data_IF_152598565916
#
_entry.id   IF_152598565916
#
_cell.length_a   1.000
_cell.length_b   1.000
_cell.length_c   1.000
_cell.angle_alpha   90.00
_cell.angle_beta   90.00
_cell.angle_gamma   90.00
#
_symmetry.space_group_name_H-M   'P 1'
#
loop_
_entity.id
_entity.type
_entity.pdbx_description
1 polymer ?
#
# COMPACT_ATOMS: atom_id res chain seq x y z
N UNK A 1 -12.73 44.98 5.31
CA UNK A 1 -12.75 43.78 6.44
C UNK A 1 -10.73 43.23 5.50
N UNK A 2 -10.15 43.48 5.41
CA UNK A 2 -8.70 42.76 4.87
C UNK A 2 -8.88 41.37 5.23
N UNK A 3 -8.62 40.29 5.51
CA UNK A 3 -8.66 38.82 5.39
C UNK A 3 -6.56 38.84 5.26
N UNK A 4 -5.91 38.80 6.37
CA UNK A 4 -4.69 37.87 5.92
C UNK A 4 -4.56 37.02 5.95
N UNK A 5 -4.27 36.34 4.90
CA UNK A 5 -3.93 34.66 5.23
C UNK A 5 -2.35 34.73 5.23
N UNK A 6 -1.94 33.79 6.84
CA UNK A 6 -0.33 33.87 6.82
C UNK A 6 -0.24 32.26 6.98
N UNK A 7 0.84 31.88 5.98
CA UNK A 7 1.21 30.13 6.19
C UNK A 7 1.95 30.30 7.45
N UNK A 8 1.38 29.25 8.38
CA UNK A 8 2.00 29.43 9.86
C UNK A 8 2.21 27.77 9.82
N UNK A 9 3.48 27.65 9.94
CA UNK A 9 3.86 26.09 10.25
C UNK A 9 3.76 25.37 11.26
N UNK A 10 1.83 25.25 11.71
CA UNK A 10 1.41 24.79 13.17
C UNK A 10 1.12 23.40 13.65
N UNK A 11 1.14 22.60 12.23
CA UNK A 11 1.31 21.30 12.79
C UNK A 11 2.36 20.37 13.47
N UNK A 12 2.22 20.35 14.42
CA UNK A 12 3.19 19.28 15.15
C UNK A 12 2.47 17.66 15.02
N UNK A 13 3.24 16.61 14.11
CA UNK A 13 3.11 15.26 14.38
C UNK A 13 3.74 14.40 15.70
N UNK A 14 3.40 13.36 16.28
CA UNK A 14 4.09 12.16 16.58
C UNK A 14 3.91 11.37 16.74
N UNK A 15 4.98 10.09 15.76
CA UNK A 15 4.35 9.07 15.22
C UNK A 15 5.13 8.20 16.00
N UNK A 16 4.96 7.12 16.41
CA UNK A 16 5.65 5.93 16.22
C UNK A 16 5.79 4.36 16.04
N UNK A 17 6.53 3.80 16.11
CA UNK A 17 6.03 2.36 15.35
C UNK A 17 7.44 1.19 15.39
N UNK A 18 7.37 0.01 14.72
CA UNK A 18 8.31 -0.67 14.21
C UNK A 18 8.23 -1.23 12.92
N UNK A 19 9.41 -1.23 12.55
CA UNK A 19 9.92 -1.95 11.35
C UNK A 19 10.53 -2.70 11.26
N UNK A 20 10.27 -4.24 11.02
CA UNK A 20 11.00 -5.55 10.80
C UNK A 20 11.19 -5.64 9.50
N UNK A 21 12.42 -5.85 8.97
CA UNK A 21 12.76 -6.43 7.77
C UNK A 21 13.78 -7.48 8.13
N UNK A 22 13.50 -9.13 7.10
CA UNK A 22 13.61 -9.96 6.73
C UNK A 22 14.04 -10.71 5.62
N UNK A 23 15.61 -11.10 5.52
CA UNK A 23 15.83 -11.69 4.20
C UNK A 23 16.57 -12.39 4.87
N UNK A 24 16.39 -14.06 3.80
CA UNK A 24 16.71 -15.40 4.19
C UNK A 24 16.74 -16.50 2.79
N UNK A 25 17.99 -16.51 3.00
CA UNK A 25 18.19 -17.61 1.33
C UNK A 25 18.43 -19.05 2.09
N UNK A 26 17.21 -19.97 1.36
CA UNK A 26 17.36 -21.17 1.33
C UNK A 26 18.25 -21.74 0.24
N UNK A 27 19.09 -22.40 0.15
CA UNK A 27 19.79 -23.49 -1.04
C UNK A 27 18.91 -24.64 -0.82
N UNK A 28 18.67 -24.96 -1.79
CA UNK A 28 17.85 -26.84 -1.66
C UNK A 28 18.70 -27.26 -3.14
N UNK A 29 19.43 -28.54 -2.60
CA UNK A 29 20.14 -28.65 -4.00
C UNK A 29 19.47 -28.94 -5.29
N UNK A 30 18.52 -29.80 -5.03
CA UNK A 30 17.20 -30.10 -5.82
C UNK A 30 16.52 -29.22 -6.74
N UNK A 31 16.13 -28.51 -5.99
CA UNK A 31 15.24 -27.36 -6.11
C UNK A 31 15.51 -25.86 -6.58
N UNK A 32 16.81 -26.24 -6.46
CA UNK A 32 17.93 -24.34 -6.37
C UNK A 32 17.58 -23.61 -5.09
N UNK A 33 17.76 -22.78 -5.61
CA UNK A 33 17.72 -21.31 -4.46
C UNK A 33 16.88 -20.85 -4.14
N UNK A 34 16.13 -20.33 -3.32
CA UNK A 34 15.11 -19.78 -3.00
C UNK A 34 15.37 -18.42 -2.01
N UNK A 35 14.68 -17.30 -1.66
CA UNK A 35 15.29 -16.21 -1.16
C UNK A 35 14.14 -15.75 -1.19
N UNK A 36 13.66 -15.37 0.54
CA UNK A 36 12.74 -14.84 1.04
C UNK A 36 12.79 -13.57 1.21
N UNK A 37 12.05 -12.43 1.25
CA UNK A 37 12.16 -11.41 1.65
C UNK A 37 11.17 -10.90 1.83
N UNK A 38 10.57 -9.90 3.53
CA UNK A 38 9.28 -9.29 4.23
C UNK A 38 9.95 -8.38 5.19
N UNK A 39 9.64 -6.85 4.73
CA UNK A 39 9.53 -6.05 4.67
C UNK A 39 7.89 -4.87 5.52
N UNK A 40 8.19 -4.93 6.61
CA UNK A 40 6.65 -4.58 7.08
C UNK A 40 6.69 -3.53 8.77
N UNK A 41 5.94 -2.61 8.25
CA UNK A 41 5.89 -1.62 9.16
C UNK A 41 4.20 -1.50 10.00
N UNK A 42 4.67 -1.42 11.16
CA UNK A 42 3.63 -1.43 12.23
C UNK A 42 3.34 0.00 13.13
N UNK A 43 2.54 0.32 12.61
CA UNK A 43 2.16 2.20 13.06
C UNK A 43 1.65 1.98 14.45
N UNK A 44 2.24 2.05 15.85
CA UNK A 44 1.86 2.29 16.88
C UNK A 44 1.00 3.50 17.96
N UNK A 45 1.38 4.55 17.32
CA UNK A 45 1.04 5.69 17.66
C UNK A 45 1.51 6.56 16.16
N UNK A 46 0.28 7.51 16.07
CA UNK A 46 0.26 9.00 15.19
C UNK A 46 -0.63 9.86 15.78
N UNK A 47 -0.18 10.78 15.96
CA UNK A 47 -0.91 12.37 16.75
C UNK A 47 -0.57 13.33 16.20
N UNK A 48 -1.29 14.24 15.60
CA UNK A 48 -1.36 15.71 15.22
C UNK A 48 -1.76 16.51 16.15
N UNK A 49 -1.08 17.34 16.25
CA UNK A 49 -1.22 18.73 17.61
C UNK A 49 -2.51 19.57 16.24
N UNK A 50 -3.61 20.01 16.93
CA UNK A 50 -4.68 20.84 16.42
C UNK A 50 -4.79 21.94 17.37
N UNK A 51 -4.40 23.29 17.12
CA UNK A 51 -4.77 24.35 17.90
C UNK A 51 -6.08 24.54 18.11
N UNK A 52 -6.59 25.04 19.01
CA UNK A 52 -7.87 25.43 19.87
C UNK A 52 -8.24 26.40 19.52
N UNK A 53 -8.61 27.40 19.19
CA UNK A 53 -8.99 28.94 19.42
C UNK A 53 -9.68 29.04 20.78
N UNK A 54 -8.87 29.58 21.31
CA UNK A 54 -8.80 30.20 22.89
C UNK A 54 -9.03 29.08 24.18
N UNK A 55 -8.06 28.19 23.47
CA UNK A 55 -8.31 27.06 24.48
C UNK A 55 -6.29 26.66 24.44
N UNK A 56 -6.16 25.65 25.29
CA UNK A 56 -5.08 24.86 25.06
C UNK A 56 -4.96 23.87 23.73
N UNK A 57 -4.04 23.73 23.09
CA UNK A 57 -3.66 22.66 21.86
C UNK A 57 -4.19 21.48 22.55
N UNK A 58 -4.43 20.81 21.18
CA UNK A 58 -4.65 19.34 21.79
C UNK A 58 -4.16 18.23 20.78
N UNK A 59 -4.11 17.47 21.30
CA UNK A 59 -3.60 15.79 20.27
C UNK A 59 -4.81 15.13 19.70
N UNK A 60 -4.52 15.26 18.91
CA UNK A 60 -5.99 14.04 18.15
C UNK A 60 -5.10 12.73 17.57
N UNK A 61 -5.71 11.83 18.05
CA UNK A 61 -5.13 10.18 17.34
C UNK A 61 -5.89 10.49 15.78
N UNK A 62 -4.37 9.75 15.15
CA UNK A 62 -4.70 9.58 13.60
C UNK A 62 -4.45 8.45 13.01
N UNK A 63 -4.36 7.46 14.32
CA UNK A 63 -4.36 5.90 13.87
C UNK A 63 -5.80 5.35 12.94
N UNK A 64 -5.02 4.89 11.49
CA UNK A 64 -6.32 4.05 11.11
C UNK A 64 -6.85 5.23 10.91
N UNK A 65 -7.03 6.17 10.25
CA UNK A 65 -7.49 7.42 9.61
C UNK A 65 -7.20 8.17 8.55
N UNK A 66 -7.74 8.30 7.75
CA UNK A 66 -7.14 9.78 6.67
C UNK A 66 -5.82 8.83 5.72
N UNK A 67 -5.98 7.43 5.51
CA UNK A 67 -4.74 6.71 5.25
C UNK A 67 -3.54 6.31 5.80
N UNK A 68 -4.17 6.60 6.98
CA UNK A 68 -2.39 6.19 8.18
C UNK A 68 -2.94 4.70 9.03
N UNK A 69 -2.85 3.60 7.81
CA UNK A 69 -2.92 2.02 8.04
C UNK A 69 -1.82 1.84 9.84
N UNK A 70 -2.27 0.83 10.25
CA UNK A 70 -1.77 0.30 11.30
C UNK A 70 -0.76 -0.42 10.28
N UNK A 71 -1.06 -1.91 9.91
CA UNK A 71 -0.06 -2.43 9.05
C UNK A 71 0.09 -1.96 7.64
N UNK A 72 1.17 -2.02 7.28
CA UNK A 72 1.67 -2.11 5.73
C UNK A 72 2.59 -3.20 5.60
N UNK A 73 2.84 -3.92 4.28
CA UNK A 73 4.20 -4.40 4.87
C UNK A 73 4.38 -4.91 3.25
N UNK A 74 4.94 -6.07 2.99
CA UNK A 74 5.72 -6.64 1.45
C UNK A 74 6.24 -8.07 2.25
N UNK A 75 5.69 -8.94 1.40
CA UNK A 75 6.33 -10.07 1.60
C UNK A 75 6.86 -10.95 -0.19
N UNK A 76 7.83 -11.53 0.35
CA UNK A 76 8.17 -12.38 -1.35
C UNK A 76 8.96 -13.34 -1.34
N UNK A 77 9.06 -14.11 -1.98
CA UNK A 77 10.15 -15.21 -2.35
C UNK A 77 10.47 -15.10 -3.82
N UNK A 78 11.71 -15.03 -4.35
CA UNK A 78 12.27 -15.08 -5.05
C UNK A 78 12.70 -16.93 -5.55
N UNK A 79 13.03 -17.51 -6.43
CA UNK A 79 13.67 -18.60 -6.65
C UNK A 79 14.41 -18.37 -7.71
N UNK A 80 15.74 -19.84 -7.65
CA UNK A 80 16.39 -19.92 -8.81
C UNK A 80 16.87 -21.10 -9.01
N UNK A 81 16.88 -21.89 -10.29
CA UNK A 81 17.57 -22.64 -10.68
C UNK A 81 18.07 -22.62 -12.18
N UNK A 82 19.70 -22.88 -12.44
CA UNK A 82 20.03 -23.04 -13.16
C UNK A 82 19.93 -21.73 -14.31
N UNK A 83 19.27 -21.59 -15.49
CA UNK A 83 19.06 -20.30 -16.75
C UNK A 83 17.65 -19.65 -16.32
N UNK A 84 17.06 -20.10 -15.17
CA UNK A 84 15.59 -20.22 -14.69
C UNK A 84 15.61 -19.16 -12.99
N UNK A 85 14.82 -18.22 -13.31
CA UNK A 85 14.15 -17.19 -11.99
C UNK A 85 12.54 -17.25 -12.48
N UNK A 86 12.11 -17.08 -11.05
CA UNK A 86 10.85 -16.70 -10.81
C UNK A 86 10.82 -16.08 -9.33
N UNK A 87 9.60 -15.58 -9.08
CA UNK A 87 9.07 -15.57 -7.99
C UNK A 87 7.78 -14.80 -7.53
N UNK A 88 7.51 -14.63 -6.28
CA UNK A 88 5.90 -14.03 -5.85
C UNK A 88 5.91 -13.12 -4.72
N UNK A 89 5.53 -12.00 -5.45
CA UNK A 89 5.42 -11.08 -4.12
C UNK A 89 3.57 -10.83 -3.53
N UNK A 90 3.60 -10.43 -2.47
CA UNK A 90 2.30 -9.98 -1.61
C UNK A 90 2.89 -8.53 -1.25
N UNK A 91 1.61 -7.48 -1.46
CA UNK A 91 1.71 -6.32 -0.89
C UNK A 91 0.52 -5.99 0.20
N UNK A 92 0.64 -5.96 0.79
CA UNK A 92 -0.82 -5.59 2.12
C UNK A 92 -0.32 -4.08 2.31
N UNK A 93 -1.78 -3.57 2.49
CA UNK A 93 -2.13 -2.40 2.75
C UNK A 93 -3.63 -2.41 3.85
N UNK A 94 -3.11 -2.08 5.28
CA UNK A 94 -4.20 -2.44 6.13
C UNK A 94 -5.56 -1.28 6.15
N UNK A 95 -6.80 -1.91 6.93
CA UNK A 95 -7.55 -1.17 6.99
C UNK A 95 -7.57 0.57 7.51
N UNK A 96 -8.17 1.35 7.37
CA UNK A 96 -8.17 2.78 7.60
C UNK A 96 -9.85 3.07 7.54
N UNK A 97 -10.51 4.36 8.93
CA UNK A 97 -11.53 4.85 8.34
C UNK A 97 -10.90 6.05 7.66
N UNK A 98 -11.70 6.70 6.51
CA UNK A 98 -11.98 7.54 5.51
C UNK A 98 -12.31 8.80 6.36
N UNK A 99 -12.20 10.06 5.70
CA UNK A 99 -12.10 11.70 6.08
C UNK A 99 -14.18 11.55 6.73
N UNK A 100 -14.27 12.06 8.01
CA UNK A 100 -14.88 12.21 8.65
C UNK A 100 -16.29 13.26 7.72
N UNK A 101 -17.40 12.80 8.13
CA UNK A 101 -18.52 13.95 7.54
C UNK A 101 -19.60 13.78 8.36
N UNK A 102 -20.49 14.87 8.32
CA UNK A 102 -21.90 14.88 9.23
C UNK A 102 -23.14 14.20 8.03
N UNK A 103 -23.02 13.94 7.40
CA UNK A 103 -24.22 13.04 6.41
C UNK A 103 -23.98 11.55 6.33
N UNK A 104 -24.66 10.79 6.76
CA UNK A 104 -24.62 9.20 6.72
C UNK A 104 -25.23 9.19 5.54
N UNK A 105 -25.67 9.78 4.75
CA UNK A 105 -26.36 9.54 3.62
C UNK A 105 -25.29 9.35 2.18
N UNK A 106 -24.01 10.22 2.35
CA UNK A 106 -23.03 9.85 1.28
C UNK A 106 -22.10 8.50 1.37
N UNK A 107 -22.31 8.13 2.50
CA UNK A 107 -21.61 6.74 2.84
C UNK A 107 -22.86 5.42 2.08
N UNK A 108 -24.14 5.55 2.64
CA UNK A 108 -24.96 4.68 1.93
C UNK A 108 -25.37 4.70 0.71
N UNK A 109 -24.42 5.87 -0.13
CA UNK A 109 -24.53 5.97 -1.35
C UNK A 109 -23.36 5.00 -2.72
N UNK A 110 -22.59 4.65 -1.63
CA UNK A 110 -21.68 3.83 -1.95
C UNK A 110 -22.02 2.18 -1.78
N UNK A 111 -23.42 2.14 -1.49
CA UNK A 111 -23.71 0.85 -2.04
C UNK A 111 -23.33 -0.53 -0.48
N UNK A 112 -22.63 0.28 0.57
CA UNK A 112 -21.83 -0.78 1.22
C UNK A 112 -22.48 0.33 2.69
N UNK A 113 -22.74 -0.54 4.06
CA UNK A 113 -23.23 0.36 5.02
C UNK A 113 -21.72 0.23 5.67
N UNK A 114 -20.72 0.41 5.37
CA UNK A 114 -19.45 0.76 6.44
C UNK A 114 -19.08 1.58 6.97
N UNK A 115 -19.92 2.08 7.91
CA UNK A 115 -18.99 3.42 8.29
C UNK A 115 -19.57 3.28 9.95
N UNK A 116 -18.42 4.07 10.78
CA UNK A 116 -18.14 4.13 11.86
C UNK A 116 -18.97 5.47 12.21
N UNK A 117 -19.86 5.53 13.06
CA UNK A 117 -20.66 6.91 13.94
C UNK A 117 -20.27 7.10 15.16
N UNK A 118 -19.30 8.11 15.48
CA UNK A 118 -18.93 8.76 16.69
C UNK A 118 -19.71 9.83 16.93
N UNK A 119 -20.33 9.90 17.93
CA UNK A 119 -20.53 11.47 18.79
C UNK A 119 -19.62 12.15 18.85
N UNK A 120 -19.66 13.45 19.14
CA UNK A 120 -18.38 14.08 19.68
C UNK A 120 -19.75 15.49 20.41
N UNK A 121 -18.80 16.01 21.47
CA UNK A 121 -18.99 16.82 22.68
C UNK A 121 -20.26 18.05 21.85
N UNK A 122 -20.44 18.36 21.05
CA UNK A 122 -21.72 19.16 20.72
C UNK A 122 -22.97 18.25 20.25
N UNK A 123 -22.92 17.20 20.72
CA UNK A 123 -23.88 16.02 20.27
C UNK A 123 -24.22 15.97 18.84
N UNK A 124 -23.18 16.09 17.89
CA UNK A 124 -23.24 15.80 16.45
C UNK A 124 -22.78 14.53 16.36
N UNK A 125 -22.83 13.65 15.62
CA UNK A 125 -22.66 12.40 14.91
C UNK A 125 -21.44 12.71 13.62
N UNK A 126 -20.39 12.12 13.90
CA UNK A 126 -19.72 11.82 13.09
C UNK A 126 -19.53 10.88 12.11
N UNK A 127 -19.77 10.70 10.53
CA UNK A 127 -19.44 9.21 9.93
C UNK A 127 -18.16 9.21 9.23
N UNK A 128 -17.38 8.10 9.31
CA UNK A 128 -16.56 8.07 8.49
C UNK A 128 -16.78 6.67 7.68
N UNK A 129 -16.41 6.36 7.00
CA UNK A 129 -16.34 5.06 5.99
C UNK A 129 -15.47 4.14 6.12
N UNK A 130 -15.04 3.19 6.29
CA UNK A 130 -13.79 2.23 6.77
C UNK A 130 -13.64 1.81 5.40
N UNK A 131 -12.58 1.80 4.74
CA UNK A 131 -11.87 1.51 3.87
C UNK A 131 -11.24 0.28 4.52
N UNK A 132 -11.59 -1.32 3.82
CA UNK A 132 -11.27 -2.53 4.51
C UNK A 132 -9.61 -2.36 4.19
N UNK A 133 -9.08 -3.59 4.41
CA UNK A 133 -7.99 -4.23 3.94
C UNK A 133 -7.49 -4.44 2.77
N UNK A 134 -6.70 -4.69 2.04
CA UNK A 134 -6.10 -5.12 0.66
C UNK A 134 -4.68 -5.76 0.87
N UNK A 135 -4.84 -6.67 0.08
CA UNK A 135 -3.56 -7.80 -0.20
C UNK A 135 -3.23 -7.61 -2.14
N UNK A 136 -2.14 -7.19 -2.83
CA UNK A 136 -2.27 -7.51 -4.39
C UNK A 136 -1.15 -8.32 -4.37
N UNK A 137 -0.73 -9.29 -5.50
CA UNK A 137 0.06 -10.15 -5.65
C UNK A 137 0.60 -9.43 -7.09
N UNK A 138 1.82 -9.92 -6.89
CA UNK A 138 3.32 -10.04 -8.27
C UNK A 138 3.30 -10.71 -8.54
N UNK A 139 3.84 -11.16 -9.41
CA UNK A 139 4.89 -12.63 -9.84
C UNK A 139 5.38 -12.22 -11.20
N UNK A 140 6.72 -13.04 -11.16
CA UNK A 140 7.47 -13.25 -12.43
C UNK A 140 7.75 -14.27 -13.24
N UNK A 141 8.20 -14.52 -13.98
CA UNK A 141 9.75 -15.80 -14.32
C UNK A 141 10.10 -15.00 -15.44
N UNK A 142 11.90 -15.68 -15.63
CA UNK A 142 12.45 -15.43 -16.39
C UNK A 142 13.08 -16.82 -16.80
N UNK A 143 14.06 -16.20 -18.08
CA UNK A 143 15.29 -17.11 -18.50
C UNK A 143 16.31 -16.65 -19.14
N UNK A 144 17.69 -17.17 -18.82
CA UNK A 144 18.87 -16.96 -19.59
C UNK A 144 18.85 -17.51 -20.51
N UNK A 145 19.30 -16.98 -21.58
CA UNK A 145 19.72 -18.09 -22.48
C UNK A 145 21.22 -18.00 -22.31
N UNK A 146 22.20 -18.84 -22.18
CA UNK A 146 23.42 -18.92 -22.38
C UNK A 146 24.60 -18.44 -23.21
N UNK A 147 25.41 -18.60 -23.67
CA UNK A 147 26.86 -17.95 -24.75
C UNK A 147 26.66 -19.44 -25.62
N UNK A 148 26.09 -20.66 -25.12
CA UNK A 148 26.34 -21.82 -26.47
C UNK A 148 24.65 -21.91 -26.75
N UNK A 149 23.62 -20.61 -26.30
CA UNK A 149 22.59 -20.78 -27.15
C UNK A 149 22.48 -20.20 -28.58
N UNK A 150 21.50 -20.68 -29.40
CA UNK A 150 21.45 -20.20 -30.75
C UNK A 150 22.06 -18.70 -31.20
N UNK A 151 22.44 -18.39 -31.90
CA UNK A 151 23.03 -17.03 -31.94
C UNK A 151 22.19 -15.57 -32.20
N UNK A 152 20.92 -16.31 -32.12
CA UNK A 152 20.24 -15.04 -31.90
C UNK A 152 19.53 -14.72 -31.21
N UNK A 153 19.45 -15.51 -29.49
CA UNK A 153 19.22 -15.64 -28.69
C UNK A 153 20.38 -15.83 -27.37
N UNK A 154 22.09 -16.07 -27.40
CA UNK A 154 22.83 -16.20 -26.75
C UNK A 154 22.96 -14.97 -25.98
N UNK A 155 23.11 -14.86 -24.81
CA UNK A 155 23.16 -13.87 -23.89
C UNK A 155 22.02 -12.99 -23.47
N UNK A 156 20.94 -13.17 -24.06
CA UNK A 156 19.77 -12.43 -24.04
C UNK A 156 19.07 -13.53 -22.57
N UNK A 157 18.42 -12.19 -21.89
CA UNK A 157 17.43 -12.75 -20.73
C UNK A 157 15.98 -11.97 -20.71
N UNK A 158 15.06 -13.05 -21.13
CA UNK A 158 14.21 -12.74 -21.63
C UNK A 158 13.27 -12.79 -19.67
N UNK A 159 12.56 -11.79 -19.50
CA UNK A 159 11.43 -11.94 -18.33
C UNK A 159 9.89 -11.19 -18.22
N UNK A 160 9.23 -11.91 -18.04
CA UNK A 160 7.62 -11.85 -17.99
C UNK A 160 7.37 -11.73 -16.72
N UNK A 161 6.66 -10.67 -16.63
CA UNK A 161 6.14 -9.91 -15.26
C UNK A 161 4.93 -9.60 -15.26
N UNK A 162 4.30 -9.21 -13.97
CA UNK A 162 2.60 -9.38 -13.83
C UNK A 162 2.47 -8.55 -12.43
N UNK A 163 2.07 -7.55 -12.40
CA UNK A 163 1.51 -7.09 -11.49
C UNK A 163 0.45 -6.73 -11.15
N UNK A 164 -0.31 -6.74 -9.60
CA UNK A 164 -1.57 -7.50 -9.31
C UNK A 164 -2.37 -8.28 -10.11
N UNK A 165 -1.82 -9.29 -10.06
CA UNK A 165 -1.95 -10.73 -10.57
C UNK A 165 -3.48 -11.53 -10.47
N UNK A 166 -4.07 -11.07 -9.15
CA UNK A 166 -5.46 -11.37 -9.14
C UNK A 166 -6.65 -10.24 -9.96
N UNK A 167 -5.63 -9.33 -10.32
CA UNK A 167 -6.54 -8.15 -10.81
C UNK A 167 -7.50 -7.49 -9.89
N UNK A 168 -7.06 -6.91 -8.64
CA UNK A 168 -7.88 -6.63 -7.80
C UNK A 168 -7.90 -5.20 -7.66
N UNK A 169 -9.89 -4.87 -7.71
CA UNK A 169 -9.45 -3.22 -7.49
C UNK A 169 -8.71 -2.99 -5.93
N UNK A 170 -8.74 -1.25 -6.18
CA UNK A 170 -8.53 -0.12 -5.25
C UNK A 170 -9.90 -0.74 -3.99
N UNK A 171 -9.53 -1.00 -2.62
CA UNK A 171 -10.95 -0.03 -1.95
C UNK A 171 -11.46 0.62 -2.35
N UNK A 172 -13.13 0.88 -2.18
CA UNK A 172 -13.68 2.08 -2.31
C UNK A 172 -13.44 2.96 -0.70
N UNK A 173 -13.73 4.20 -1.19
CA UNK A 173 -13.91 5.20 -0.19
C UNK A 173 -14.60 6.24 -0.18
N UNK A 174 -14.91 7.06 0.70
CA UNK A 174 -15.70 8.21 0.29
C UNK A 174 -15.60 9.26 -0.76
N UNK A 175 -14.55 9.16 -0.83
CA UNK A 175 -13.83 10.23 -1.89
C UNK A 175 -14.44 10.09 -3.42
N UNK A 176 -14.25 11.37 -3.83
CA UNK A 176 -15.15 11.45 -5.30
C UNK A 176 -14.33 10.73 -6.39
N UNK A 177 -13.62 10.20 -6.43
CA UNK A 177 -12.40 9.09 -6.98
C UNK A 177 -12.82 8.34 -6.76
N UNK A 178 -13.57 7.55 -5.21
CA UNK A 178 -14.29 6.04 -5.18
C UNK A 178 -12.86 5.06 -4.72
N UNK A 179 -11.82 6.27 -4.92
CA UNK A 179 -10.66 5.18 -4.08
C UNK A 179 -9.50 6.16 -3.59
N UNK A 180 -8.56 6.16 -2.43
CA UNK A 180 -7.60 6.88 -2.49
C UNK A 180 -6.17 6.84 -2.99
N UNK A 181 -5.91 7.82 -3.54
CA UNK A 181 -4.90 7.44 -4.21
C UNK A 181 -3.41 7.39 -3.93
N UNK A 182 -3.42 8.63 -2.55
CA UNK A 182 -1.96 8.81 -2.08
C UNK A 182 -1.71 6.85 -1.14
N UNK A 183 -3.06 5.98 -1.27
CA UNK A 183 -3.17 4.98 -0.14
C UNK A 183 -2.47 3.85 -1.29
N UNK A 184 -3.81 3.45 -2.40
CA UNK A 184 -3.98 3.11 -3.36
C UNK A 184 -3.78 2.93 -4.52
N UNK A 185 -2.72 4.27 -5.26
CA UNK A 185 -2.04 4.48 -6.75
C UNK A 185 -1.62 3.19 -7.19
N UNK A 186 -0.95 2.69 -6.65
CA UNK A 186 -0.16 1.96 -7.20
C UNK A 186 -1.12 0.51 -7.90
N UNK A 187 -2.29 0.20 -7.63
CA UNK A 187 -3.33 -0.34 -7.53
C UNK A 187 -3.86 0.20 -8.85
N UNK A 188 -4.17 1.28 -8.77
CA UNK A 188 -4.87 1.72 -10.33
C UNK A 188 -5.23 1.43 -11.64
N UNK A 189 -3.68 1.24 -12.26
CA UNK A 189 -3.54 0.43 -14.13
C UNK A 189 -4.38 -0.92 -13.75
N UNK A 190 -4.65 -1.67 -12.43
CA UNK A 190 -5.74 -3.27 -12.96
C UNK A 190 -4.29 -3.52 -13.06
N UNK A 191 -4.57 -4.59 -13.18
CA UNK A 191 -3.50 -6.47 -13.99
C UNK A 191 -2.51 -5.29 -14.71
N UNK A 192 -0.93 -5.30 -14.90
CA UNK A 192 -0.62 -5.24 -15.71
C UNK A 192 0.25 -6.21 -16.13
N UNK A 193 0.90 -5.88 -17.24
CA UNK A 193 1.84 -7.43 -17.99
C UNK A 193 3.05 -6.44 -18.24
N UNK A 194 4.47 -6.98 -17.86
CA UNK A 194 5.78 -6.34 -18.46
C UNK A 194 6.05 -7.67 -19.21
N UNK A 195 7.01 -7.09 -20.46
CA UNK A 195 8.00 -7.76 -21.03
C UNK A 195 8.97 -7.32 -21.46
N UNK A 196 10.07 -8.03 -20.71
CA UNK A 196 11.74 -7.73 -20.74
C UNK A 196 13.00 -8.35 -21.11
N UNK A 197 13.46 -7.59 -22.54
CA UNK A 197 14.43 -8.25 -22.71
C UNK A 197 16.00 -7.21 -22.48
N UNK A 198 16.38 -8.46 -22.28
CA UNK A 198 18.24 -7.31 -22.34
C UNK A 198 18.90 -8.72 -23.00
N UNK A 199 19.85 -7.89 -23.61
CA UNK A 199 21.15 -8.48 -24.05
C UNK A 199 22.74 -7.86 -24.28
N UNK A 200 23.60 -8.80 -23.98
CA UNK A 200 24.69 -8.28 -23.38
C UNK A 200 25.58 -8.62 -25.00
N UNK A 201 26.26 -7.85 -25.68
CA UNK A 201 27.20 -8.20 -26.92
C UNK A 201 28.39 -8.47 -26.67
#
# INVERSE_FOLDING_TARGET
LSRSIQFQNLAQSYASGVDLSLAYQIPWDRLGKFALAADWSYLARNYQRREVPGGAPEFIERMETDGNTRWRGTTGVTWRKGAWTGGLSGYYIGRFADSATTTAATYTNLGEPRYIAKQFDSGRFLYRYVVGEVITYNAFAGYRFGRDANPLVRNTNVRLGVVNLLDRDPPLTSGALGYSPSVHGTMFPGRTWTLELSRRF
#
